data_IF_911053545302
#
_entry.id   IF_911053545302
#
_cell.length_a   1.000
_cell.length_b   1.000
_cell.length_c   1.000
_cell.angle_alpha   90.00
_cell.angle_beta   90.00
_cell.angle_gamma   90.00
#
_symmetry.space_group_name_H-M   'P 1'
#
loop_
_entity.id
_entity.type
_entity.pdbx_description
1 polymer ?
#
# COMPACT_ATOMS: atom_id res chain seq x y z
N UNK A 1 53.56 -21.19 -25.74
CA UNK A 1 53.44 -20.59 -24.05
C UNK A 1 52.35 -19.41 -23.57
N UNK A 2 51.70 -19.80 -23.46
CA UNK A 2 50.19 -18.47 -23.52
C UNK A 2 50.58 -17.78 -22.49
N UNK A 3 51.13 -17.03 -22.22
CA UNK A 3 51.51 -16.08 -21.01
C UNK A 3 50.36 -15.38 -20.66
N UNK A 4 49.94 -15.92 -19.09
CA UNK A 4 48.46 -15.50 -19.20
C UNK A 4 47.85 -14.01 -18.71
N UNK A 5 48.80 -13.31 -18.38
CA UNK A 5 49.18 -11.98 -18.46
C UNK A 5 48.00 -11.29 -19.65
N UNK A 6 49.01 -11.88 -20.62
CA UNK A 6 48.15 -10.97 -21.79
C UNK A 6 46.87 -11.69 -22.06
N UNK A 7 46.63 -13.04 -22.04
CA UNK A 7 45.12 -13.14 -22.21
C UNK A 7 44.45 -12.82 -21.57
N UNK A 8 44.73 -12.21 -20.14
CA UNK A 8 43.86 -11.96 -18.75
C UNK A 8 43.80 -10.07 -19.57
N UNK A 9 44.39 -9.33 -19.94
CA UNK A 9 44.20 -7.84 -20.92
C UNK A 9 43.26 -8.57 -21.37
N UNK A 10 43.65 -8.85 -22.91
CA UNK A 10 42.81 -9.15 -24.20
C UNK A 10 41.45 -9.67 -23.59
N UNK A 11 41.30 -10.72 -22.92
CA UNK A 11 40.20 -10.57 -22.08
C UNK A 11 39.05 -9.46 -21.46
N UNK A 12 39.88 -8.33 -20.69
CA UNK A 12 39.03 -7.18 -20.12
C UNK A 12 39.08 -6.37 -21.49
N UNK A 13 39.85 -6.47 -22.33
CA UNK A 13 39.58 -5.54 -23.27
C UNK A 13 38.65 -5.75 -24.16
N UNK A 14 38.39 -6.62 -24.83
CA UNK A 14 37.20 -7.33 -25.19
C UNK A 14 36.12 -7.71 -24.30
N UNK A 15 36.23 -7.27 -22.90
CA UNK A 15 34.55 -7.43 -21.99
C UNK A 15 34.23 -5.61 -22.30
N UNK A 16 35.57 -4.85 -21.85
CA UNK A 16 35.50 -2.89 -22.32
C UNK A 16 34.78 -2.93 -23.98
N UNK A 17 35.52 -3.67 -24.55
CA UNK A 17 34.60 -3.33 -25.98
C UNK A 17 33.53 -3.84 -26.12
N UNK A 18 32.93 -4.85 -25.90
CA UNK A 18 31.88 -5.62 -25.75
C UNK A 18 30.95 -4.82 -24.87
N UNK A 19 31.25 -4.35 -23.63
CA UNK A 19 30.59 -3.46 -23.06
C UNK A 19 30.12 -2.37 -23.80
N UNK A 20 30.79 -1.36 -24.03
CA UNK A 20 30.59 -0.09 -25.08
C UNK A 20 29.72 -0.24 -26.49
N UNK A 21 30.09 -1.66 -27.04
CA UNK A 21 29.05 -1.67 -28.28
C UNK A 21 27.67 -2.11 -27.59
N UNK A 22 27.77 -3.27 -26.82
CA UNK A 22 26.00 -3.35 -26.36
C UNK A 22 25.91 -3.20 -24.87
N UNK A 23 26.76 -3.66 -24.31
CA UNK A 23 26.71 -3.30 -22.43
C UNK A 23 25.83 -2.35 -22.20
N UNK A 24 26.62 -0.90 -22.61
CA UNK A 24 26.19 0.44 -22.03
C UNK A 24 24.69 0.39 -22.68
N UNK A 25 23.99 -0.20 -23.46
CA UNK A 25 22.57 -0.16 -23.75
C UNK A 25 21.33 -0.63 -22.79
N UNK A 26 21.90 -1.91 -22.56
CA UNK A 26 21.26 -2.56 -21.71
C UNK A 26 21.84 -2.12 -19.88
N UNK A 27 22.94 -1.48 -19.73
CA UNK A 27 23.57 -0.90 -18.67
C UNK A 27 22.09 -0.08 -18.52
N UNK A 28 22.15 1.04 -19.30
CA UNK A 28 20.87 2.41 -19.19
C UNK A 28 19.98 1.76 -18.50
N UNK A 29 19.14 0.89 -19.86
CA UNK A 29 17.82 0.47 -19.99
C UNK A 29 17.57 -0.19 -18.44
N UNK A 30 18.19 -1.47 -17.81
CA UNK A 30 17.96 -1.79 -16.31
C UNK A 30 18.29 -0.60 -15.19
N UNK A 31 19.47 0.38 -15.53
CA UNK A 31 19.28 1.05 -14.79
C UNK A 31 17.85 1.93 -14.58
N UNK A 32 17.08 2.39 -15.84
CA UNK A 32 16.12 2.83 -15.83
C UNK A 32 14.89 2.14 -15.41
N UNK A 33 14.88 0.83 -15.44
CA UNK A 33 13.80 -0.21 -15.35
C UNK A 33 13.89 -0.20 -13.90
N UNK A 34 15.14 -0.13 -13.32
CA UNK A 34 15.11 -0.31 -11.80
C UNK A 34 14.85 1.06 -10.77
N UNK A 35 15.38 2.10 -11.87
CA UNK A 35 14.74 3.61 -11.32
C UNK A 35 12.90 4.09 -11.43
N UNK A 36 12.22 3.22 -12.29
CA UNK A 36 11.22 3.21 -12.50
C UNK A 36 10.40 2.53 -11.04
N UNK A 37 10.87 1.28 -11.18
CA UNK A 37 10.66 0.27 -9.90
C UNK A 37 10.55 1.02 -8.40
N UNK A 38 11.87 2.11 -8.40
CA UNK A 38 11.82 2.32 -7.29
C UNK A 38 10.86 3.85 -7.37
N UNK A 39 10.39 4.45 -8.44
CA UNK A 39 9.73 5.76 -8.27
C UNK A 39 8.18 4.85 -7.94
N UNK A 40 7.81 3.89 -9.06
CA UNK A 40 6.64 3.55 -8.75
C UNK A 40 6.12 2.97 -7.08
N UNK A 41 7.31 1.94 -6.69
CA UNK A 41 7.27 1.45 -5.13
C UNK A 41 6.99 2.98 -4.47
N UNK A 42 7.58 4.15 -4.12
CA UNK A 42 7.80 4.95 -3.50
C UNK A 42 6.43 5.79 -3.94
N UNK A 43 5.87 5.96 -5.23
CA UNK A 43 4.64 6.91 -5.30
C UNK A 43 3.01 5.70 -4.24
N UNK A 44 3.79 4.41 -4.64
CA UNK A 44 2.53 3.66 -4.13
C UNK A 44 2.86 4.05 -2.40
N UNK A 45 4.33 3.59 -1.62
CA UNK A 45 4.24 3.81 -0.42
C UNK A 45 3.24 5.20 0.05
N UNK A 46 3.51 6.26 -0.74
CA UNK A 46 3.52 7.64 -0.37
C UNK A 46 1.77 7.65 -0.18
N UNK A 47 1.05 7.01 -0.89
CA UNK A 47 -0.48 6.78 -0.96
C UNK A 47 -0.98 5.79 0.41
N UNK A 48 -0.34 5.02 0.46
CA UNK A 48 -0.76 4.40 2.03
C UNK A 48 -0.18 4.72 2.88
N UNK A 49 0.80 5.98 2.98
CA UNK A 49 1.05 6.56 4.14
C UNK A 49 0.33 8.25 4.59
N UNK A 50 -0.41 8.31 3.65
CA UNK A 50 -1.89 9.54 3.37
C UNK A 50 -2.90 8.83 3.85
N UNK A 51 -2.94 7.85 3.12
CA UNK A 51 -4.26 6.77 3.59
C UNK A 51 -4.40 6.52 5.12
N UNK A 52 -3.07 6.34 5.57
CA UNK A 52 -2.96 5.83 7.21
C UNK A 52 -2.82 7.30 7.94
N UNK A 53 -2.80 7.92 7.58
CA UNK A 53 -2.82 9.47 8.49
C UNK A 53 -4.61 9.90 8.35
N UNK A 54 -4.89 9.44 6.84
CA UNK A 54 -7.04 10.15 7.11
C UNK A 54 -7.55 9.17 7.86
N UNK A 55 -6.88 7.37 8.17
CA UNK A 55 -7.51 6.88 9.22
C UNK A 55 -7.39 6.87 10.49
N UNK A 56 -6.31 6.93 11.02
CA UNK A 56 -5.95 7.90 12.25
C UNK A 56 -6.79 8.80 12.45
N UNK A 57 -6.61 10.14 11.73
CA UNK A 57 -7.51 11.03 11.91
C UNK A 57 -9.16 10.89 11.87
N UNK A 58 -9.92 10.12 10.92
CA UNK A 58 -10.88 9.24 11.00
C UNK A 58 -11.34 8.52 12.56
N UNK A 59 -10.13 7.82 13.15
CA UNK A 59 -10.49 7.36 14.17
C UNK A 59 -10.51 8.16 15.62
N UNK A 60 -9.65 9.14 15.22
CA UNK A 60 -9.54 10.27 16.59
C UNK A 60 -10.99 10.79 16.52
N UNK A 61 -11.62 11.19 15.56
CA UNK A 61 -12.61 12.23 15.89
C UNK A 61 -14.08 11.02 15.46
N UNK A 62 -13.80 9.77 15.05
CA UNK A 62 -15.19 8.67 15.62
C UNK A 62 -15.10 8.27 17.10
N UNK A 63 -13.95 8.19 17.28
CA UNK A 63 -13.47 7.77 18.88
C UNK A 63 -13.50 9.10 19.89
N UNK A 64 -13.85 10.42 20.01
CA UNK A 64 -14.18 11.71 20.47
C UNK A 64 -15.95 11.79 20.60
N UNK A 65 -16.73 11.33 19.29
CA UNK A 65 -18.21 11.39 19.13
C UNK A 65 -18.96 10.53 20.26
N UNK A 66 -18.00 9.28 20.52
CA UNK A 66 -18.47 8.38 21.41
C UNK A 66 -19.93 7.51 20.43
N UNK A 67 -19.76 7.14 19.51
CA UNK A 67 -20.67 6.74 18.42
C UNK A 67 -20.61 5.21 18.81
N UNK A 68 -19.25 4.57 18.94
CA UNK A 68 -19.39 2.86 19.20
C UNK A 68 -19.74 2.98 20.53
N UNK A 69 -19.24 3.69 21.93
CA UNK A 69 -20.26 3.67 23.45
C UNK A 69 -21.78 3.63 22.93
N UNK A 70 -22.00 4.56 22.24
CA UNK A 70 -23.65 5.05 21.74
C UNK A 70 -24.45 3.50 21.00
N UNK A 71 -23.98 2.86 20.24
CA UNK A 71 -24.69 1.53 19.57
C UNK A 71 -24.57 0.75 20.24
N UNK A 72 -23.49 0.22 21.50
CA UNK A 72 -23.33 -0.78 22.15
C UNK A 72 -24.23 -0.60 23.27
N UNK A 73 -24.18 0.81 24.02
CA UNK A 73 -25.55 1.03 24.77
C UNK A 73 -26.87 0.89 24.30
N UNK A 74 -27.46 0.60 22.97
CA UNK A 74 -28.59 0.90 22.36
C UNK A 74 -28.83 -0.89 21.74
N UNK A 75 -27.55 -1.29 21.78
CA UNK A 75 -28.03 -2.77 21.62
C UNK A 75 -28.13 -3.43 22.27
N UNK A 76 -27.39 -3.15 23.28
CA UNK A 76 -27.88 -3.50 25.12
C UNK A 76 -29.35 -3.16 25.78
N UNK A 77 -29.38 -2.22 25.33
CA UNK A 77 -31.06 -1.88 25.75
C UNK A 77 -32.29 -2.56 25.11
N UNK A 78 -31.79 -3.48 23.98
CA UNK A 78 -32.91 -4.06 23.09
C UNK A 78 -33.39 -6.03 24.37
N UNK A 79 -34.40 -5.63 23.83
CA UNK A 79 -34.53 -7.00 24.20
C UNK A 79 -33.97 -8.24 23.44
N UNK A 80 -33.57 -9.21 24.85
CA UNK A 80 -32.57 -10.97 24.49
C UNK A 80 -33.65 -11.20 23.04
N UNK A 81 -34.98 -11.28 22.75
CA UNK A 81 -35.57 -11.90 21.63
C UNK A 81 -35.11 -11.25 20.39
N UNK A 82 -35.23 -9.73 20.72
CA UNK A 82 -35.01 -9.12 19.40
C UNK A 82 -33.61 -9.07 19.13
N UNK A 83 -32.61 -8.84 19.96
CA UNK A 83 -30.86 -8.97 20.44
C UNK A 83 -30.77 -10.48 19.15
N UNK A 84 -31.02 -11.17 19.32
CA UNK A 84 -31.48 -13.03 19.12
C UNK A 84 -31.79 -13.41 17.44
N UNK A 85 -32.37 -12.42 16.84
CA UNK A 85 -33.96 -12.45 15.20
C UNK A 85 -32.34 -11.08 14.84
N UNK A 86 -31.98 -9.90 15.48
CA UNK A 86 -30.73 -9.13 14.93
C UNK A 86 -29.17 -9.83 14.74
N UNK A 87 -28.85 -10.86 15.70
CA UNK A 87 -27.74 -11.40 15.36
C UNK A 87 -27.73 -12.65 14.56
N UNK A 88 -29.04 -13.36 14.43
CA UNK A 88 -29.30 -13.84 13.10
C UNK A 88 -29.41 -13.27 11.88
N UNK A 89 -29.54 -11.79 11.71
CA UNK A 89 -29.20 -11.60 10.35
C UNK A 89 -28.12 -10.73 10.33
N UNK A 90 -26.79 -10.79 11.19
CA UNK A 90 -25.76 -10.04 10.91
C UNK A 90 -25.66 -8.59 11.41
N UNK A 91 -26.63 -8.25 11.59
CA UNK A 91 -26.95 -7.02 12.08
C UNK A 91 -25.92 -6.18 12.74
N UNK A 92 -25.35 -7.01 13.95
CA UNK A 92 -23.85 -6.48 14.42
C UNK A 92 -22.59 -6.22 13.24
N UNK A 93 -22.46 -7.12 12.41
CA UNK A 93 -21.67 -7.43 11.81
C UNK A 93 -21.41 -6.44 10.26
N UNK A 94 -22.70 -5.74 9.96
CA UNK A 94 -22.83 -5.24 8.97
C UNK A 94 -22.43 -3.79 9.53
N UNK A 95 -22.91 -3.46 10.86
CA UNK A 95 -23.04 -2.17 11.27
C UNK A 95 -21.15 -1.97 10.96
N UNK A 96 -20.45 -2.60 11.44
CA UNK A 96 -19.35 -2.85 11.98
C UNK A 96 -18.32 -2.77 10.72
N UNK A 97 -18.87 -3.34 9.68
CA UNK A 97 -18.84 -2.85 8.20
C UNK A 97 -18.84 -1.96 7.28
N UNK A 98 -20.16 -1.32 7.96
CA UNK A 98 -20.59 0.11 7.42
C UNK A 98 -19.09 1.50 8.15
N UNK A 99 -19.20 0.94 9.17
CA UNK A 99 -18.00 1.87 10.10
C UNK A 99 -16.37 1.48 9.21
N UNK A 100 -16.00 0.57 8.66
CA UNK A 100 -14.79 0.41 8.22
C UNK A 100 -15.08 1.11 7.01
N UNK A 101 -16.06 0.81 6.22
CA UNK A 101 -16.24 1.12 4.70
C UNK A 101 -16.25 2.54 4.80
N UNK A 102 -16.55 3.58 5.74
CA UNK A 102 -16.91 5.01 5.75
C UNK A 102 -15.57 5.44 6.63
N UNK A 103 -14.60 4.77 7.18
CA UNK A 103 -13.27 4.89 7.47
C UNK A 103 -12.37 5.04 6.40
N UNK A 104 -12.62 3.99 5.51
CA UNK A 104 -11.93 3.80 4.45
C UNK A 104 -12.12 4.83 3.22
N UNK A 105 -13.32 5.36 2.73
CA UNK A 105 -14.06 6.10 2.30
C UNK A 105 -12.92 7.48 2.35
N UNK A 106 -13.43 7.51 3.58
CA UNK A 106 -12.78 9.08 3.95
C UNK A 106 -11.25 9.01 3.90
N UNK A 107 -10.65 8.12 3.99
CA UNK A 107 -8.98 7.49 3.78
C UNK A 107 -8.77 7.77 2.42
N UNK A 108 -9.36 7.00 1.63
CA UNK A 108 -9.12 7.09 0.06
C UNK A 108 -9.46 8.53 -0.85
N UNK A 109 -10.17 9.84 0.22
CA UNK A 109 -11.01 10.78 -0.35
C UNK A 109 -9.46 11.69 -0.07
N UNK A 110 -8.50 11.39 1.01
CA UNK A 110 -7.21 11.77 0.95
C UNK A 110 -6.12 11.72 -0.31
N UNK A 111 -6.34 10.74 -0.82
CA UNK A 111 -5.16 9.58 -1.82
C UNK A 111 -5.79 10.83 -2.94
N UNK A 112 -4.58 11.66 -3.66
CA UNK A 112 -4.90 12.78 -4.43
C UNK A 112 -5.39 11.94 -6.15
N UNK A 113 -5.33 10.60 -6.35
CA UNK A 113 -5.40 10.64 -7.47
C UNK A 113 -6.97 9.30 -7.93
N UNK A 114 -6.99 8.94 -6.56
CA UNK A 114 -8.38 8.14 -6.34
C UNK A 114 -9.37 8.60 -5.63
N UNK A 115 -9.39 9.59 -5.08
CA UNK A 115 -11.00 10.42 -4.45
C UNK A 115 -11.48 11.47 -5.10
N UNK A 116 -11.74 10.93 -6.51
CA UNK A 116 -12.42 11.82 -7.72
C UNK A 116 -13.19 10.50 -8.74
#
# INVERSE_FOLDING_TARGET
MDIPFLSDILAWMQSLWDFLYSGVYDFVTDAFVLLTKMAIKGWFEMQLFVAEIGYKAFREVVGGIGIGSTITSYYSSLDGDLRSLLAFFGLPDAVNMIFAAIGTRFSMSFIPFIGK
#
